data_IF_791213269744
#
_entry.id   IF_791213269744
#
_cell.length_a   1.000
_cell.length_b   1.000
_cell.length_c   1.000
_cell.angle_alpha   90.00
_cell.angle_beta   90.00
_cell.angle_gamma   90.00
#
_symmetry.space_group_name_H-M   'P 1'
#
loop_
_entity.id
_entity.type
_entity.pdbx_description
1 polymer ?
#
# COMPACT_ATOMS: atom_id res chain seq x y z
N UNK A 1 -46.83 39.91 14.80
CA UNK A 1 -47.36 40.54 14.00
C UNK A 1 -46.71 41.67 13.23
N UNK A 2 -46.50 41.35 11.58
CA UNK A 2 -46.83 42.36 10.69
C UNK A 2 -46.73 41.99 9.75
N UNK A 3 -47.67 41.71 8.79
CA UNK A 3 -47.95 41.09 7.61
C UNK A 3 -47.55 42.80 6.59
N UNK A 4 -47.07 41.92 5.58
CA UNK A 4 -46.95 43.24 4.40
C UNK A 4 -47.16 42.24 3.09
N UNK A 5 -48.14 42.74 2.01
CA UNK A 5 -48.33 42.32 1.26
C UNK A 5 -49.05 43.62 0.41
N UNK A 6 -48.45 43.39 -0.88
CA UNK A 6 -49.19 44.26 -2.36
C UNK A 6 -47.90 44.24 -3.44
N UNK A 7 -48.03 43.80 -4.12
CA UNK A 7 -48.87 43.29 -4.84
C UNK A 7 -48.56 44.80 -6.41
N UNK A 8 -48.66 43.89 -7.65
CA UNK A 8 -48.74 44.62 -8.87
C UNK A 8 -48.24 43.34 -10.50
N UNK A 9 -49.30 43.44 -11.08
CA UNK A 9 -49.46 42.76 -12.50
C UNK A 9 -48.66 43.77 -13.51
N UNK A 10 -47.96 43.07 -14.88
CA UNK A 10 -48.58 43.93 -15.90
C UNK A 10 -46.79 42.88 -16.86
N UNK A 11 -47.82 41.80 -17.35
CA UNK A 11 -48.17 42.43 -18.93
C UNK A 11 -47.07 42.72 -19.29
N UNK A 12 -46.97 41.37 -20.92
CA UNK A 12 -46.73 41.76 -22.69
C UNK A 12 -45.87 42.31 -22.94
N UNK A 13 -45.12 41.11 -23.69
CA UNK A 13 -44.38 41.54 -24.90
C UNK A 13 -43.79 40.10 -25.49
N UNK A 14 -44.64 39.71 -26.65
CA UNK A 14 -43.88 38.58 -26.81
C UNK A 14 -43.35 39.52 -28.26
N UNK A 15 -41.96 39.21 -29.00
CA UNK A 15 -41.49 39.70 -30.00
C UNK A 15 -41.31 38.51 -30.86
N UNK A 16 -42.01 37.80 -31.86
CA UNK A 16 -41.43 36.59 -32.98
C UNK A 16 -40.45 37.35 -33.77
N UNK A 17 -39.22 36.36 -33.66
CA UNK A 17 -38.21 37.00 -34.83
C UNK A 17 -38.11 34.87 -35.62
N UNK A 18 -39.02 35.73 -36.83
CA UNK A 18 -38.66 35.01 -38.07
C UNK A 18 -36.87 34.38 -37.92
N UNK A 19 -36.52 33.64 -37.73
CA UNK A 19 -35.45 33.11 -39.21
C UNK A 19 -35.65 32.43 -40.14
N UNK A 20 -35.04 33.12 -41.37
CA UNK A 20 -34.88 33.13 -42.28
C UNK A 20 -33.83 31.35 -42.84
N UNK A 21 -35.21 30.96 -43.42
CA UNK A 21 -34.13 29.64 -43.51
C UNK A 21 -33.74 29.77 -45.23
N UNK A 22 -32.47 30.12 -44.99
CA UNK A 22 -31.19 30.13 -46.46
C UNK A 22 -30.72 28.49 -46.27
N UNK A 23 -31.38 28.24 -47.70
CA UNK A 23 -30.96 27.12 -48.08
C UNK A 23 -29.79 27.39 -49.01
N UNK A 24 -28.76 26.64 -48.15
CA UNK A 24 -27.20 26.71 -49.00
C UNK A 24 -26.79 25.20 -49.14
N UNK A 25 -27.23 24.77 -50.14
CA UNK A 25 -26.68 23.30 -51.29
C UNK A 25 -25.02 22.95 -50.56
N UNK A 26 -25.29 22.06 -49.57
CA UNK A 26 -24.16 21.15 -49.13
C UNK A 26 -23.24 20.75 -50.23
N UNK A 27 -21.67 21.46 -49.78
CA UNK A 27 -20.45 20.89 -51.01
C UNK A 27 -20.29 19.76 -50.47
N UNK A 28 -20.63 18.64 -51.50
CA UNK A 28 -20.26 17.20 -51.40
C UNK A 28 -18.58 17.30 -51.46
N UNK A 29 -17.97 17.59 -50.41
CA UNK A 29 -16.70 17.52 -49.49
C UNK A 29 -16.27 15.67 -50.04
N UNK A 30 -15.60 15.12 -50.74
CA UNK A 30 -15.31 13.90 -50.31
C UNK A 30 -13.88 13.93 -49.25
N UNK A 31 -14.01 13.45 -47.95
CA UNK A 31 -13.32 13.66 -47.10
C UNK A 31 -12.63 12.50 -47.66
N UNK A 32 -11.54 13.25 -47.99
CA UNK A 32 -9.40 11.85 -47.75
C UNK A 32 -9.53 11.65 -46.31
N UNK A 33 -9.35 10.32 -46.71
CA UNK A 33 -9.69 9.46 -45.30
C UNK A 33 -8.11 10.13 -44.36
N UNK A 34 -8.25 10.48 -43.84
CA UNK A 34 -6.86 11.03 -42.40
C UNK A 34 -6.79 10.03 -42.10
N UNK A 35 -5.49 9.16 -42.47
CA UNK A 35 -4.99 7.77 -41.20
C UNK A 35 -4.94 8.54 -40.09
N UNK A 36 -5.38 7.49 -39.25
CA UNK A 36 -5.37 7.30 -37.94
C UNK A 36 -4.36 8.27 -37.28
N UNK A 37 -4.16 9.15 -36.49
CA UNK A 37 -3.30 9.96 -35.93
C UNK A 37 -3.49 8.59 -34.89
N UNK A 38 -1.99 7.96 -34.62
CA UNK A 38 -1.89 6.96 -33.55
C UNK A 38 -0.74 7.76 -32.33
N UNK A 39 -1.15 8.45 -31.22
CA UNK A 39 -0.65 9.26 -30.76
C UNK A 39 0.40 7.98 -30.41
N UNK A 40 1.86 8.42 -30.47
CA UNK A 40 2.65 7.62 -29.63
C UNK A 40 2.29 7.45 -28.34
N UNK A 41 2.13 6.12 -27.29
CA UNK A 41 2.32 6.17 -26.07
C UNK A 41 3.43 6.49 -25.44
N UNK A 42 3.73 6.64 -24.63
CA UNK A 42 4.84 6.88 -23.93
C UNK A 42 5.85 5.57 -23.99
N UNK A 43 6.98 6.53 -24.74
CA UNK A 43 8.16 5.65 -25.34
C UNK A 43 8.50 5.22 -24.08
N UNK A 44 8.48 3.75 -23.41
CA UNK A 44 9.27 3.41 -22.25
C UNK A 44 10.94 3.29 -22.69
N UNK A 45 11.71 4.10 -22.17
CA UNK A 45 13.24 3.89 -22.80
C UNK A 45 13.88 2.51 -22.77
N UNK A 46 14.04 2.05 -24.12
CA UNK A 46 14.58 0.97 -24.71
C UNK A 46 16.13 1.05 -25.11
N UNK A 47 16.68 1.86 -23.72
CA UNK A 47 18.44 2.14 -24.34
C UNK A 47 19.15 0.61 -24.12
N UNK A 48 19.92 -0.04 -25.33
CA UNK A 48 20.07 -0.98 -25.50
C UNK A 48 21.18 -0.68 -24.64
N UNK A 49 21.56 -2.14 -23.60
CA UNK A 49 22.72 -1.86 -22.72
C UNK A 49 24.50 -2.53 -24.04
N UNK A 50 25.04 -1.26 -24.10
CA UNK A 50 26.22 -1.23 -24.76
C UNK A 50 27.33 -2.06 -23.81
N UNK A 51 27.68 -2.24 -22.47
CA UNK A 51 28.17 -2.54 -21.56
C UNK A 51 28.44 -4.24 -21.10
N UNK A 52 29.38 -4.30 -20.83
CA UNK A 52 29.18 -5.71 -20.32
C UNK A 52 28.51 -6.41 -19.03
N UNK A 53 27.59 -7.64 -19.34
CA UNK A 53 26.66 -7.58 -17.83
C UNK A 53 26.73 -9.19 -17.55
N UNK A 54 26.49 -9.03 -15.65
CA UNK A 54 26.81 -10.69 -15.66
C UNK A 54 25.50 -11.20 -15.61
N UNK A 55 25.27 -12.06 -15.65
CA UNK A 55 24.26 -12.86 -15.39
C UNK A 55 24.10 -14.16 -13.99
N UNK A 56 23.00 -13.94 -13.30
CA UNK A 56 23.11 -14.30 -11.89
C UNK A 56 21.65 -14.90 -11.97
N UNK A 57 21.86 -16.85 -12.09
CA UNK A 57 20.31 -17.49 -11.95
C UNK A 57 19.64 -16.51 -10.40
N UNK A 58 18.26 -16.72 -10.62
CA UNK A 58 17.45 -16.53 -9.33
C UNK A 58 16.72 -17.63 -8.74
N UNK A 59 16.95 -17.90 -7.72
CA UNK A 59 16.46 -18.95 -6.39
C UNK A 59 16.00 -18.78 -5.62
N UNK A 60 15.59 -17.41 -5.30
CA UNK A 60 15.45 -16.75 -3.82
C UNK A 60 14.14 -16.34 -4.11
N UNK A 61 13.14 -16.87 -5.08
CA UNK A 61 11.94 -16.74 -5.15
C UNK A 61 11.39 -15.04 -5.50
N UNK A 62 12.19 -14.18 -5.64
CA UNK A 62 11.98 -13.01 -6.28
C UNK A 62 10.65 -13.45 -7.52
N UNK A 63 10.10 -12.32 -7.63
CA UNK A 63 8.88 -12.01 -8.67
C UNK A 63 9.01 -10.98 -9.40
N UNK A 64 8.51 -10.42 -10.73
CA UNK A 64 8.52 -9.57 -11.30
C UNK A 64 7.09 -8.86 -11.73
N UNK A 65 6.52 -8.15 -11.48
CA UNK A 65 5.30 -7.61 -11.62
C UNK A 65 5.31 -6.73 -12.86
N UNK A 66 4.38 -6.40 -13.94
CA UNK A 66 4.27 -6.12 -15.39
C UNK A 66 2.82 -5.11 -14.81
N UNK A 67 2.47 -5.25 -13.85
CA UNK A 67 1.06 -4.02 -13.59
C UNK A 67 -0.03 -4.53 -14.72
N UNK A 68 -0.03 -5.88 -15.85
CA UNK A 68 -1.28 -6.30 -16.46
C UNK A 68 -0.36 -5.40 -17.95
N UNK A 69 0.71 -4.84 -17.87
CA UNK A 69 1.13 -4.36 -19.17
C UNK A 69 1.53 -5.17 -20.21
N UNK A 70 1.47 -4.81 -21.29
CA UNK A 70 2.18 -5.88 -22.64
C UNK A 70 3.24 -5.44 -22.38
N UNK A 71 4.78 -5.61 -22.07
CA UNK A 71 5.58 -5.49 -22.06
C UNK A 71 6.78 -6.66 -23.17
N UNK A 72 7.46 -5.88 -23.60
CA UNK A 72 8.14 -6.91 -24.98
C UNK A 72 8.91 -7.62 -24.52
N UNK A 73 9.31 -8.77 -25.00
CA UNK A 73 9.74 -10.11 -25.17
C UNK A 73 11.22 -10.20 -26.05
N UNK A 74 12.52 -10.12 -25.73
CA UNK A 74 13.59 -10.33 -26.21
C UNK A 74 13.89 -11.72 -26.56
N UNK A 75 15.22 -11.95 -27.24
CA UNK A 75 15.60 -13.16 -27.05
C UNK A 75 17.06 -12.97 -26.59
N UNK A 76 17.40 -12.15 -25.99
CA UNK A 76 18.64 -11.66 -25.72
C UNK A 76 18.77 -10.68 -24.12
N UNK A 77 19.68 -10.63 -23.30
CA UNK A 77 19.61 -10.02 -22.01
C UNK A 77 19.95 -8.69 -22.25
N UNK A 78 20.92 -8.66 -23.17
CA UNK A 78 21.35 -7.23 -23.74
C UNK A 78 19.49 -6.11 -24.45
N UNK A 79 18.60 -6.40 -24.70
CA UNK A 79 17.39 -6.81 -25.28
C UNK A 79 17.69 -5.91 -26.79
N UNK A 80 18.88 -6.80 -27.73
CA UNK A 80 19.06 -6.07 -28.89
C UNK A 80 18.49 -6.86 -30.08
N UNK A 81 17.49 -8.02 -29.52
CA UNK A 81 16.93 -9.11 -30.14
C UNK A 81 15.42 -8.74 -29.83
N UNK A 82 14.62 -8.12 -30.45
CA UNK A 82 13.38 -8.09 -30.19
C UNK A 82 12.88 -9.42 -31.06
N UNK A 83 11.58 -9.91 -29.96
CA UNK A 83 10.64 -11.24 -30.67
C UNK A 83 9.49 -10.95 -31.33
N UNK A 84 9.41 -9.38 -31.70
CA UNK A 84 7.76 -8.85 -31.83
C UNK A 84 6.81 -9.49 -31.20
N UNK A 85 6.51 -10.31 -30.03
CA UNK A 85 6.18 -10.62 -29.05
C UNK A 85 6.34 -9.72 -27.70
N UNK A 86 4.96 -9.34 -27.16
CA UNK A 86 4.74 -9.36 -25.73
C UNK A 86 4.26 -10.27 -24.79
N UNK A 87 3.93 -10.27 -23.15
CA UNK A 87 3.76 -10.81 -22.49
C UNK A 87 2.59 -10.31 -22.15
N UNK A 88 1.10 -11.51 -21.94
CA UNK A 88 0.18 -11.15 -21.49
C UNK A 88 -0.41 -10.20 -20.59
N UNK A 89 -1.26 -9.86 -21.36
CA UNK A 89 -1.83 -8.86 -19.99
C UNK A 89 -3.31 -9.14 -18.85
N UNK A 90 -3.06 -10.56 -19.18
CA UNK A 90 -3.87 -11.72 -18.18
C UNK A 90 -3.54 -11.79 -17.03
N UNK A 91 -2.08 -11.90 -16.65
CA UNK A 91 -1.10 -12.16 -15.80
C UNK A 91 0.23 -11.04 -15.31
N UNK A 92 -0.01 -10.53 -14.03
CA UNK A 92 1.05 -9.14 -13.75
C UNK A 92 2.01 -9.94 -13.50
N UNK A 93 1.86 -11.19 -12.65
CA UNK A 93 3.19 -11.83 -11.73
C UNK A 93 3.98 -12.53 -12.46
N UNK A 94 5.33 -12.94 -12.50
CA UNK A 94 6.07 -13.35 -13.15
C UNK A 94 7.16 -13.93 -12.70
N UNK A 95 8.02 -15.13 -12.84
CA UNK A 95 8.74 -15.51 -11.87
C UNK A 95 10.27 -15.56 -12.78
N UNK A 96 10.79 -14.77 -12.80
CA UNK A 96 12.18 -15.10 -13.31
C UNK A 96 12.68 -16.01 -13.06
N UNK A 97 13.83 -16.79 -13.94
CA UNK A 97 14.69 -17.58 -13.99
C UNK A 97 16.19 -17.22 -13.75
N UNK A 98 16.41 -16.29 -14.68
CA UNK A 98 17.96 -15.40 -14.12
C UNK A 98 17.59 -13.76 -14.57
N UNK A 99 18.77 -12.83 -14.00
CA UNK A 99 19.09 -11.64 -13.79
C UNK A 99 20.11 -11.14 -14.75
N UNK A 100 20.07 -10.15 -15.58
CA UNK A 100 21.25 -9.51 -16.26
C UNK A 100 21.39 -8.46 -15.20
N UNK A 101 22.58 -7.76 -15.18
CA UNK A 101 23.17 -6.88 -14.11
C UNK A 101 24.55 -6.13 -15.22
N UNK A 102 24.18 -5.17 -14.84
CA UNK A 102 25.18 -4.21 -15.05
C UNK A 102 26.87 -4.12 -14.75
N UNK A 103 27.62 -3.44 -15.26
CA UNK A 103 28.84 -3.30 -14.25
C UNK A 103 28.60 -2.84 -12.76
N UNK A 104 27.63 -2.01 -12.47
CA UNK A 104 27.60 -1.46 -11.19
C UNK A 104 26.74 -2.30 -10.46
N UNK A 105 26.11 -3.80 -11.07
CA UNK A 105 25.06 -4.87 -10.02
C UNK A 105 23.86 -4.75 -10.36
N UNK A 106 23.29 -3.51 -11.17
CA UNK A 106 21.91 -3.00 -11.15
C UNK A 106 21.09 -3.60 -12.22
N UNK A 107 20.22 -4.50 -11.65
CA UNK A 107 19.33 -5.48 -12.89
C UNK A 107 18.46 -4.40 -13.80
N UNK A 108 19.32 -5.37 -15.27
CA UNK A 108 18.61 -4.27 -16.34
C UNK A 108 17.65 -5.24 -17.39
N UNK A 109 17.69 -6.46 -16.93
CA UNK A 109 16.78 -7.46 -17.40
C UNK A 109 16.67 -8.72 -16.98
N UNK A 110 15.24 -9.30 -17.12
CA UNK A 110 14.92 -10.73 -16.60
C UNK A 110 14.33 -11.79 -17.15
N UNK A 111 15.17 -12.81 -17.15
CA UNK A 111 14.90 -14.11 -18.04
C UNK A 111 13.64 -14.82 -17.37
N UNK A 112 12.27 -14.59 -18.38
CA UNK A 112 11.22 -15.42 -17.64
C UNK A 112 11.07 -16.93 -17.62
N UNK A 113 12.42 -17.87 -18.79
CA UNK A 113 12.34 -18.83 -18.82
C UNK A 113 12.30 -18.85 -20.30
N UNK A 114 13.09 -20.22 -21.24
CA UNK A 114 13.08 -20.18 -22.23
C UNK A 114 13.91 -19.05 -23.28
N UNK A 115 14.77 -18.31 -22.51
CA UNK A 115 15.01 -16.85 -23.00
C UNK A 115 14.61 -15.93 -23.62
N UNK A 116 12.94 -16.10 -22.61
CA UNK A 116 12.11 -14.58 -22.65
C UNK A 116 12.92 -13.81 -21.95
N UNK A 117 13.65 -12.69 -22.54
CA UNK A 117 13.74 -11.62 -21.63
C UNK A 117 13.18 -10.74 -21.78
N UNK A 118 12.62 -9.58 -20.57
CA UNK A 118 12.37 -8.15 -20.70
C UNK A 118 13.33 -7.44 -19.69
N UNK A 119 12.42 -6.21 -19.79
CA UNK A 119 13.54 -5.08 -19.48
C UNK A 119 13.16 -4.80 -18.30
N UNK A 120 13.89 -4.62 -17.23
CA UNK A 120 13.73 -4.05 -15.51
C UNK A 120 13.32 -2.52 -15.76
N UNK A 121 13.48 -1.35 -16.24
CA UNK A 121 12.76 -1.01 -16.42
C UNK A 121 11.21 -0.66 -16.53
N UNK A 122 10.50 -1.81 -17.13
CA UNK A 122 9.40 -2.12 -17.48
C UNK A 122 8.39 -2.71 -16.22
N UNK A 123 9.23 -3.24 -15.56
CA UNK A 123 8.42 -3.70 -13.80
C UNK A 123 8.93 -3.59 -12.60
N UNK A 124 8.35 -4.10 -11.87
CA UNK A 124 8.21 -3.70 -10.11
C UNK A 124 8.68 -5.12 -9.81
N UNK A 125 10.07 -4.76 -9.12
CA UNK A 125 10.38 -5.91 -8.35
C UNK A 125 10.00 -6.35 -7.42
N UNK A 126 9.43 -7.45 -6.93
CA UNK A 126 8.56 -7.42 -5.74
C UNK A 126 9.90 -8.70 -5.11
N UNK A 127 10.80 -8.33 -4.13
CA UNK A 127 11.55 -9.20 -3.45
C UNK A 127 11.11 -10.11 -2.33
N UNK A 128 11.10 -11.66 -2.78
CA UNK A 128 10.18 -12.42 -1.98
C UNK A 128 8.74 -12.51 -2.94
N UNK A 129 8.86 -14.32 -2.95
CA UNK A 129 7.35 -14.77 -4.21
C UNK A 129 5.80 -13.73 -3.08
N UNK A 130 5.07 -13.19 -3.60
CA UNK A 130 3.83 -12.53 -3.27
C UNK A 130 3.36 -14.28 -2.87
N UNK A 131 3.70 -15.24 -1.94
CA UNK A 131 3.78 -16.42 -1.45
C UNK A 131 1.74 -16.54 -1.77
N UNK A 132 1.33 -17.00 -3.24
CA UNK A 132 -0.09 -17.32 -3.68
C UNK A 132 -0.58 -18.23 -2.52
N UNK A 133 -0.33 -18.80 -1.53
CA UNK A 133 -0.17 -19.59 -0.11
C UNK A 133 0.16 -19.44 1.08
N UNK A 134 -0.47 -17.73 1.89
CA UNK A 134 -0.15 -17.78 2.32
C UNK A 134 -1.50 -18.06 3.24
N UNK A 135 -0.90 -18.30 4.53
CA UNK A 135 -1.46 -18.52 5.64
C UNK A 135 -2.56 -18.22 6.15
N UNK A 136 -3.83 -18.04 6.29
CA UNK A 136 -4.63 -17.07 6.87
C UNK A 136 -5.52 -17.80 8.06
N UNK A 137 -4.87 -17.30 8.87
CA UNK A 137 -5.47 -18.21 10.61
C UNK A 137 -6.07 -17.06 11.16
N UNK A 138 -6.75 -17.21 12.26
CA UNK A 138 -7.74 -16.68 13.01
C UNK A 138 -6.42 -16.10 14.21
N UNK A 139 -6.35 -14.59 14.48
CA UNK A 139 -5.58 -13.87 15.33
C UNK A 139 -5.57 -14.40 16.54
N UNK A 140 -5.08 -15.08 17.22
CA UNK A 140 -5.23 -15.51 18.91
C UNK A 140 -4.69 -14.32 20.24
N UNK A 141 -4.16 -13.18 19.73
CA UNK A 141 -3.57 -12.06 20.59
C UNK A 141 -4.90 -11.26 20.50
N UNK A 142 -5.50 -10.60 21.95
CA UNK A 142 -6.28 -9.36 22.06
C UNK A 142 -5.55 -8.11 22.15
N UNK A 143 -4.62 -8.08 21.32
CA UNK A 143 -3.79 -7.14 21.66
C UNK A 143 -4.21 -6.39 20.18
N UNK A 144 -4.81 -4.78 20.01
CA UNK A 144 -4.34 -4.08 19.01
C UNK A 144 -3.22 -3.72 18.45
N UNK A 145 -3.48 -3.38 17.20
CA UNK A 145 -1.83 -2.74 16.52
C UNK A 145 -2.67 -1.10 16.55
N UNK A 146 -1.47 -0.44 16.39
CA UNK A 146 -1.39 1.13 16.01
C UNK A 146 -1.18 1.46 14.36
N UNK A 147 -1.97 1.71 13.91
CA UNK A 147 -1.34 2.29 12.64
C UNK A 147 -1.06 3.86 13.01
N UNK A 148 0.66 3.96 12.43
CA UNK A 148 1.64 4.96 13.21
C UNK A 148 1.18 6.23 12.09
N UNK A 149 -0.06 6.94 12.27
CA UNK A 149 -0.36 8.14 12.26
C UNK A 149 -0.27 8.74 10.54
N UNK A 150 -0.17 7.43 9.94
CA UNK A 150 -0.30 7.50 8.56
C UNK A 150 -1.99 7.14 8.04
N UNK A 151 -1.73 7.39 6.36
CA UNK A 151 -3.49 7.32 5.43
C UNK A 151 -2.62 5.57 5.50
N UNK A 152 -3.19 4.70 6.18
CA UNK A 152 -2.95 2.94 5.50
C UNK A 152 -3.28 2.99 4.52
N UNK A 153 -3.34 2.10 3.51
CA UNK A 153 -3.73 1.80 2.36
C UNK A 153 -4.13 0.25 3.09
N UNK A 154 -5.89 -0.08 2.69
CA UNK A 154 -6.13 -0.88 2.96
C UNK A 154 -6.64 -2.50 1.55
N UNK A 155 -7.09 -3.03 1.75
CA UNK A 155 -7.00 -4.59 0.50
C UNK A 155 -7.86 -4.90 0.49
N UNK A 156 -8.21 -5.29 -0.25
CA UNK A 156 -8.98 -6.36 -0.36
C UNK A 156 -9.05 -7.83 -0.29
N UNK A 157 -7.79 -8.36 -0.46
CA UNK A 157 -7.09 -9.84 -0.38
C UNK A 157 -5.94 -9.64 0.34
N UNK A 158 -5.54 -10.67 1.17
CA UNK A 158 -4.33 -10.95 1.93
C UNK A 158 -3.05 -10.77 1.47
N UNK A 159 -2.69 -10.97 0.05
CA UNK A 159 -1.82 -10.74 -0.29
C UNK A 159 -1.21 -9.57 -0.77
N UNK A 160 -2.82 -8.63 -0.44
CA UNK A 160 -2.00 -6.90 -0.17
C UNK A 160 -1.90 -6.53 -1.70
N UNK A 161 -2.54 -6.97 -2.61
CA UNK A 161 -2.05 -6.73 -4.45
C UNK A 161 -3.65 -5.94 -4.86
N UNK A 162 -4.50 -5.85 -4.26
CA UNK A 162 -6.19 -5.18 -4.62
C UNK A 162 -6.40 -3.78 -3.46
N UNK A 163 -5.58 -3.06 -3.80
CA UNK A 163 -6.42 -1.98 -2.74
C UNK A 163 -7.61 -1.46 -2.93
N UNK A 164 -8.39 -1.34 -2.15
CA UNK A 164 -9.80 -1.20 -1.82
C UNK A 164 -10.29 0.27 -0.79
N UNK A 165 -9.30 1.25 -0.24
CA UNK A 165 -9.50 1.91 0.42
C UNK A 165 -8.04 2.44 1.21
N UNK A 166 -8.67 3.20 2.75
CA UNK A 166 -7.42 3.20 3.19
C UNK A 166 -8.36 3.90 5.04
N UNK A 167 -7.62 3.51 5.98
CA UNK A 167 -7.91 3.72 6.91
C UNK A 167 -8.10 5.21 7.32
N UNK A 168 -9.17 4.87 8.00
CA UNK A 168 -9.79 6.23 8.89
C UNK A 168 -8.45 6.91 9.53
N UNK A 169 -8.17 8.56 9.47
CA UNK A 169 -7.12 8.96 10.17
C UNK A 169 -7.19 9.15 11.27
N UNK A 170 -7.79 9.39 11.86
CA UNK A 170 -8.90 9.61 13.31
C UNK A 170 -8.87 8.14 14.02
N UNK A 171 -9.24 7.30 13.64
CA UNK A 171 -8.55 6.14 14.37
C UNK A 171 -7.33 5.41 14.42
N UNK A 172 -6.31 5.36 15.37
CA UNK A 172 -5.25 4.96 15.40
C UNK A 172 -5.29 3.57 16.02
N UNK A 173 -6.15 3.13 16.42
CA UNK A 173 -5.45 1.49 17.14
C UNK A 173 -7.01 0.71 16.66
N UNK A 174 -6.33 -1.01 16.28
CA UNK A 174 -6.93 -1.16 14.79
C UNK A 174 -7.09 -2.86 15.84
N UNK A 175 -8.09 -3.91 16.02
CA UNK A 175 -8.86 -4.93 16.30
C UNK A 175 -8.17 -5.89 15.35
N UNK A 176 -7.28 -6.93 15.53
CA UNK A 176 -7.02 -7.78 14.46
C UNK A 176 -7.91 -8.71 14.66
N UNK A 177 -8.09 -9.37 13.19
CA UNK A 177 -9.38 -10.96 13.59
C UNK A 177 -8.25 -11.86 12.70
N UNK A 178 -7.51 -11.61 12.29
CA UNK A 178 -6.70 -12.74 11.05
C UNK A 178 -5.58 -12.18 10.81
N UNK A 179 -4.83 -13.05 10.96
CA UNK A 179 -3.61 -12.74 10.19
C UNK A 179 -3.38 -13.80 9.26
N UNK A 180 -2.10 -12.86 7.73
CA UNK A 180 -1.77 -13.41 6.37
C UNK A 180 -0.13 -13.70 7.10
N UNK A 181 0.37 -14.90 7.00
CA UNK A 181 1.97 -15.23 7.28
C UNK A 181 2.04 -16.26 5.85
N UNK A 182 3.24 -15.83 5.77
CA UNK A 182 4.16 -16.84 4.98
C UNK A 182 4.19 -18.07 5.49
N UNK A 183 3.93 -19.36 4.71
CA UNK A 183 3.88 -20.57 5.39
C UNK A 183 5.27 -21.21 5.70
N UNK A 184 6.33 -20.39 5.01
CA UNK A 184 7.32 -21.29 5.22
C UNK A 184 7.85 -20.98 6.43
N UNK A 185 7.68 -19.34 6.91
CA UNK A 185 8.56 -18.45 7.68
C UNK A 185 8.10 -18.54 9.35
N UNK A 186 6.50 -18.65 8.84
CA UNK A 186 5.71 -18.02 9.74
C UNK A 186 5.67 -16.50 10.01
N UNK A 187 6.29 -15.57 9.18
CA UNK A 187 6.53 -14.42 9.35
C UNK A 187 5.22 -13.90 8.84
N UNK A 188 3.74 -12.64 9.82
CA UNK A 188 2.88 -12.40 9.03
C UNK A 188 3.26 -11.14 8.45
N UNK A 189 2.41 -11.01 7.43
CA UNK A 189 3.07 -10.07 6.15
C UNK A 189 1.74 -9.27 5.99
N UNK A 190 0.22 -9.74 6.47
CA UNK A 190 -0.49 -8.35 6.72
C UNK A 190 -1.68 -8.77 7.81
N UNK A 191 -2.23 -8.11 8.19
CA UNK A 191 -3.32 -8.01 9.20
C UNK A 191 -5.18 -7.61 8.70
N UNK A 192 -6.14 -9.04 8.92
CA UNK A 192 -6.73 -8.59 8.20
C UNK A 192 -7.74 -7.74 10.11
N UNK A 193 -8.64 -6.55 9.47
CA UNK A 193 -9.08 -5.84 10.90
C UNK A 193 -10.51 -5.99 10.55
N UNK A 194 -10.95 -7.10 9.71
CA UNK A 194 -12.44 -7.23 9.64
C UNK A 194 -13.06 -6.96 8.52
N UNK A 195 -14.09 -7.68 7.98
CA UNK A 195 -14.88 -7.45 6.78
C UNK A 195 -13.78 -7.88 5.64
N UNK A 196 -12.94 -8.51 5.63
CA UNK A 196 -12.16 -8.43 4.63
C UNK A 196 -11.26 -7.66 4.25
N UNK A 197 -10.70 -6.64 5.25
CA UNK A 197 -9.86 -5.51 5.10
C UNK A 197 -8.37 -5.81 5.80
N UNK A 198 -7.80 -5.46 4.34
CA UNK A 198 -6.32 -6.61 4.77
C UNK A 198 -5.68 -5.34 4.38
N UNK A 199 -4.31 -5.24 5.59
CA UNK A 199 -3.20 -4.30 5.76
C UNK A 199 -2.35 -5.10 6.29
N UNK A 200 -0.86 -4.31 5.38
CA UNK A 200 0.53 -5.12 5.47
C UNK A 200 0.65 -4.36 6.78
N UNK A 201 1.50 -5.89 7.50
CA UNK A 201 1.98 -5.38 8.61
C UNK A 201 2.62 -4.69 9.44
N UNK A 202 3.97 -4.07 8.40
CA UNK A 202 4.47 -3.07 8.18
C UNK A 202 4.05 -2.14 8.64
N UNK A 203 2.99 -1.53 8.27
CA UNK A 203 1.97 -0.69 8.51
C UNK A 203 1.29 -0.21 9.63
N UNK A 204 1.84 -1.57 10.26
CA UNK A 204 0.77 -1.33 11.81
C UNK A 204 2.06 -1.13 12.75
N UNK A 205 1.89 -1.25 14.12
CA UNK A 205 2.52 -1.37 14.74
C UNK A 205 2.25 -1.48 16.48
N UNK A 206 2.54 -2.55 17.02
CA UNK A 206 2.78 -2.80 18.53
C UNK A 206 2.77 -1.92 19.57
N UNK A 207 3.45 -1.08 19.12
CA UNK A 207 3.68 0.33 20.06
C UNK A 207 3.20 1.31 19.45
N UNK A 208 3.02 2.90 20.04
CA UNK A 208 2.81 4.17 20.04
C UNK A 208 3.56 4.38 20.98
N UNK A 209 4.22 5.52 20.59
CA UNK A 209 5.01 6.59 20.85
C UNK A 209 3.97 7.72 21.76
N UNK A 210 3.84 7.75 23.02
CA UNK A 210 3.84 8.44 23.68
C UNK A 210 4.13 9.51 24.24
N UNK A 211 3.74 11.19 24.97
CA UNK A 211 4.64 11.45 25.49
C UNK A 211 3.36 12.35 27.08
N UNK A 212 4.52 11.99 27.80
CA UNK A 212 3.27 12.68 28.97
C UNK A 212 4.12 11.93 30.53
N UNK A 213 3.00 12.31 31.58
CA UNK A 213 3.53 11.46 32.69
C UNK A 213 2.51 10.61 33.32
N UNK A 214 3.11 9.59 33.67
CA UNK A 214 2.08 8.43 34.82
C UNK A 214 2.63 8.78 36.37
N UNK A 215 1.52 8.81 37.23
CA UNK A 215 1.62 8.71 38.47
C UNK A 215 0.73 7.70 38.92
N UNK A 216 2.35 7.02 39.97
CA UNK A 216 2.67 5.08 40.43
C UNK A 216 2.65 5.12 41.58
N UNK A 217 2.27 4.21 42.27
CA UNK A 217 3.01 4.01 43.72
C UNK A 217 3.91 3.12 43.65
N UNK A 218 4.92 3.08 44.84
CA UNK A 218 5.56 2.46 45.32
C UNK A 218 5.28 0.63 45.51
N UNK A 219 5.89 -0.62 44.88
CA UNK A 219 5.54 -2.05 44.70
C UNK A 219 4.55 -2.02 43.31
N UNK A 220 4.40 -0.51 42.72
CA UNK A 220 3.56 -1.37 41.44
C UNK A 220 4.72 -2.38 40.50
N UNK A 221 4.47 -3.36 39.67
CA UNK A 221 4.98 -4.14 39.14
C UNK A 221 5.22 -3.37 37.79
N UNK A 222 7.14 -3.90 37.78
CA UNK A 222 7.59 -3.20 36.39
C UNK A 222 7.00 -4.71 35.64
N UNK A 223 6.74 -5.06 34.74
CA UNK A 223 6.58 -5.71 33.39
C UNK A 223 8.15 -5.95 32.42
N UNK A 224 8.37 -6.93 32.17
CA UNK A 224 9.00 -6.80 30.58
C UNK A 224 8.45 -6.83 29.15
N UNK A 225 8.92 -6.64 27.95
CA UNK A 225 8.30 -6.72 27.15
C UNK A 225 7.25 -8.07 26.31
N UNK A 226 7.82 -9.08 27.36
CA UNK A 226 6.81 -10.25 27.28
C UNK A 226 5.73 -10.28 28.16
N UNK A 227 5.54 -9.19 29.08
CA UNK A 227 4.83 -9.22 29.87
C UNK A 227 5.12 -9.55 31.42
N UNK A 228 6.18 -10.47 31.60
CA UNK A 228 6.51 -11.05 32.98
C UNK A 228 6.86 -9.93 33.95
N UNK A 229 6.47 -10.11 34.94
CA UNK A 229 7.23 -9.31 36.27
C UNK A 229 8.65 -9.31 36.28
N UNK A 230 9.26 -8.27 35.89
CA UNK A 230 10.88 -7.81 36.48
C UNK A 230 10.77 -6.95 37.62
N UNK A 231 10.54 -6.23 37.99
CA UNK A 231 10.78 -5.60 39.56
C UNK A 231 9.54 -4.96 40.08
N UNK A 232 9.75 -4.35 40.66
CA UNK A 232 8.63 -3.09 41.25
C UNK A 232 9.20 -1.80 41.37
N UNK A 233 8.22 -0.61 41.24
CA UNK A 233 8.46 0.51 41.48
C UNK A 233 9.40 0.97 42.64
N UNK A 234 10.33 1.56 42.59
CA UNK A 234 10.97 1.82 44.23
C UNK A 234 10.37 2.99 44.91
N UNK A 235 10.13 3.98 44.64
CA UNK A 235 9.65 5.44 45.22
C UNK A 235 7.89 5.59 44.14
N UNK A 236 7.06 5.93 44.96
CA UNK A 236 5.82 6.51 44.58
C UNK A 236 6.09 8.11 43.97
N UNK A 237 5.56 8.25 42.96
CA UNK A 237 5.73 9.53 41.81
C UNK A 237 5.36 9.63 40.42
N UNK A 238 5.87 10.64 39.52
CA UNK A 238 5.69 11.01 38.37
C UNK A 238 6.60 10.46 37.54
N UNK A 239 6.36 9.92 36.37
CA UNK A 239 6.71 8.85 35.52
C UNK A 239 7.00 9.53 34.23
N UNK A 240 8.05 9.23 33.62
CA UNK A 240 8.05 9.91 31.99
C UNK A 240 7.54 8.44 31.32
N UNK A 241 6.81 8.80 30.79
CA UNK A 241 5.92 7.38 29.58
C UNK A 241 6.40 8.13 28.29
N UNK A 242 7.11 7.28 27.65
CA UNK A 242 7.51 7.94 26.09
C UNK A 242 6.76 6.45 24.66
N UNK A 243 5.86 5.41 25.25
CA UNK A 243 5.38 4.31 24.51
C UNK A 243 4.19 4.06 25.35
N UNK A 244 3.26 3.30 24.63
CA UNK A 244 1.97 2.53 25.05
C UNK A 244 1.90 1.16 24.10
N UNK A 245 1.60 -0.13 24.71
CA UNK A 245 1.52 -0.86 24.36
C UNK A 245 -0.11 -2.28 24.81
N UNK A 246 0.09 -3.03 24.64
CA UNK A 246 -1.06 -4.11 25.07
C UNK A 246 -0.66 -5.29 25.45
N UNK A 247 -0.43 -5.80 26.57
CA UNK A 247 -0.02 -7.09 27.22
C UNK A 247 -1.78 -8.03 27.61
N UNK A 248 -1.93 -8.87 26.78
CA UNK A 248 -3.30 -9.69 27.29
C UNK A 248 -4.65 -8.71 27.41
N UNK A 249 -4.52 -7.81 26.57
CA UNK A 249 -5.75 -7.00 26.35
C UNK A 249 -5.54 -5.71 27.53
N UNK A 250 -4.50 -5.92 27.92
CA UNK A 250 -4.20 -4.52 29.04
C UNK A 250 -3.35 -3.56 28.64
N UNK A 251 -3.64 -2.37 28.69
CA UNK A 251 -3.27 -1.32 28.28
C UNK A 251 -1.66 -1.35 29.30
N UNK A 252 -0.60 -0.85 28.89
CA UNK A 252 0.43 -0.74 29.43
C UNK A 252 1.93 0.58 28.92
N UNK A 253 2.38 0.95 29.86
CA UNK A 253 2.66 2.47 29.64
C UNK A 253 3.83 1.96 29.84
N UNK A 254 5.22 2.50 28.41
CA UNK A 254 6.67 2.07 28.51
C UNK A 254 7.16 3.01 29.58
N UNK A 255 7.81 2.98 30.50
CA UNK A 255 8.56 4.03 31.58
C UNK A 255 9.63 3.91 30.93
N UNK A 256 10.07 5.33 30.85
CA UNK A 256 12.04 5.73 30.68
C UNK A 256 12.59 4.72 29.74
N UNK A 257 13.93 4.71 29.64
CA UNK A 257 14.66 4.19 28.59
C UNK A 257 14.85 2.50 28.75
N UNK A 258 14.64 1.75 29.96
CA UNK A 258 14.97 0.58 30.43
C UNK A 258 14.17 -0.18 30.00
N UNK A 259 13.20 -0.53 28.74
CA UNK A 259 12.40 -1.20 28.59
C UNK A 259 11.27 -2.08 29.69
N UNK A 260 11.02 -1.05 30.59
CA UNK A 260 9.71 -1.36 31.52
C UNK A 260 8.69 -1.07 31.50
N UNK A 261 7.74 -2.14 31.76
CA UNK A 261 6.36 -1.46 31.46
C UNK A 261 5.46 -1.62 32.46
N UNK A 262 4.86 -0.93 32.79
CA UNK A 262 3.34 -0.79 34.03
C UNK A 262 2.18 -0.74 33.39
N UNK A 263 1.19 -1.63 33.81
CA UNK A 263 -0.10 -1.56 33.28
C UNK A 263 -0.90 -0.65 33.97
N UNK A 264 -1.45 0.68 32.71
CA UNK A 264 -2.04 1.66 33.18
C UNK A 264 -3.31 1.78 33.95
N UNK A 265 -3.55 0.62 34.61
CA UNK A 265 -4.65 0.55 35.66
C UNK A 265 -4.07 0.92 37.11
N UNK A 266 -3.01 0.54 36.99
CA UNK A 266 -2.20 1.29 38.36
C UNK A 266 -1.73 2.20 38.47
N UNK A 267 -2.47 2.95 37.90
CA UNK A 267 -1.85 4.76 38.08
C UNK A 267 -2.70 5.57 37.25
N UNK A 268 -2.00 7.08 36.67
CA UNK A 268 -2.85 7.51 36.39
C UNK A 268 -2.15 8.64 35.36
N UNK A 269 -2.50 8.40 33.85
CA UNK A 269 -1.83 9.05 32.55
C UNK A 269 -2.63 10.38 32.70
N UNK A 270 -1.27 11.37 32.24
CA UNK A 270 -1.33 12.78 31.85
C UNK A 270 -0.99 12.55 30.81
N UNK A 271 -1.46 12.62 29.27
CA UNK A 271 -0.74 13.26 28.24
C UNK A 271 -0.49 14.68 28.48
N UNK A 272 0.61 14.84 27.35
CA UNK A 272 1.21 16.67 27.60
C UNK A 272 0.69 16.93 26.38
#
# INVERSE_FOLDING_TARGET
MKKVQFGLLAATALLAVSPVVAVLGTPTVHAAAIPPITTPGPEVPTKPITDSYTLVDYTDGTTVDTHKQAVTIYQDPKMTRDTGKKLSTTQAIWTPTQVARDSNGVAVSYNLGDNQWIAASGVTVIKGTPDTDLTVAKYTSNDPLYSIGSAVTVYSDPDTTKASGTLATGVTEWQVNRTAADPKTGTIVAYDLGKNQWVKAKDLSAQKALSGTFNVNAGTPLLADDGSQVDTIATSGSYQVIAVSYFDGQQVLKLAENNQWVQATKGAFYPA
#
